data_IF_890861189540
#
_entry.id   IF_890861189540
#
_cell.length_a   1.000
_cell.length_b   1.000
_cell.length_c   1.000
_cell.angle_alpha   90.00
_cell.angle_beta   90.00
_cell.angle_gamma   90.00
#
_symmetry.space_group_name_H-M   'P 1'
#
loop_
_entity.id
_entity.type
_entity.pdbx_description
1 polymer ?
#
# COMPACT_ATOMS: atom_id res chain seq x y z
N UNK A 1 -11.19 -1.79 32.21
CA UNK A 1 -10.17 -3.39 31.65
C UNK A 1 -9.44 -4.05 31.99
N UNK A 2 -9.69 -5.09 32.74
CA UNK A 2 -9.04 -6.18 33.95
C UNK A 2 -7.55 -6.58 33.56
N UNK A 3 -6.42 -5.92 34.35
CA UNK A 3 -4.95 -7.10 33.91
C UNK A 3 -4.97 -8.36 32.65
N UNK A 4 -5.92 -9.12 33.04
CA UNK A 4 -5.82 -10.19 32.98
C UNK A 4 -6.21 -9.85 31.38
N UNK A 5 -6.68 -8.96 30.78
CA UNK A 5 -6.83 -8.71 29.13
C UNK A 5 -5.32 -8.71 28.74
N UNK A 6 -4.03 -8.55 29.27
CA UNK A 6 -2.97 -7.72 29.18
C UNK A 6 -2.07 -9.01 29.02
N UNK A 7 -2.31 -10.12 29.80
CA UNK A 7 -1.55 -10.78 29.73
C UNK A 7 -2.05 -11.92 28.99
N UNK A 8 -3.36 -11.85 27.97
CA UNK A 8 -3.68 -12.77 27.42
C UNK A 8 -3.26 -12.28 25.74
N UNK A 9 -2.56 -11.21 25.77
CA UNK A 9 -1.79 -10.26 24.51
C UNK A 9 -0.28 -11.04 24.40
N UNK A 10 -0.33 -11.44 25.80
CA UNK A 10 1.59 -11.86 26.11
C UNK A 10 1.88 -13.07 26.01
N UNK A 11 0.83 -13.72 25.59
CA UNK A 11 0.90 -15.24 25.61
C UNK A 11 0.95 -15.88 23.87
N UNK A 12 0.60 -15.11 23.12
CA UNK A 12 0.61 -15.41 21.69
C UNK A 12 2.49 -14.64 21.48
N UNK A 13 3.19 -15.17 21.63
CA UNK A 13 3.85 -16.36 21.81
C UNK A 13 5.48 -16.69 21.19
N UNK A 14 6.54 -17.07 22.10
CA UNK A 14 7.55 -17.45 21.78
C UNK A 14 7.68 -18.23 20.51
N UNK A 15 6.01 -18.71 19.72
CA UNK A 15 6.47 -19.27 18.60
C UNK A 15 6.20 -18.21 17.72
N UNK A 16 7.70 -18.34 16.55
CA UNK A 16 7.32 -17.34 15.11
C UNK A 16 6.25 -17.26 14.48
N UNK A 17 5.10 -17.66 14.71
CA UNK A 17 4.03 -18.18 13.33
C UNK A 17 2.90 -17.22 14.02
N UNK A 18 2.79 -15.97 14.59
CA UNK A 18 1.76 -15.19 14.03
C UNK A 18 2.49 -13.70 14.77
N UNK A 19 2.92 -13.37 13.49
CA UNK A 19 3.45 -11.59 13.28
C UNK A 19 2.45 -10.98 12.89
N UNK A 20 1.35 -11.59 12.84
CA UNK A 20 0.09 -10.21 11.43
C UNK A 20 -0.66 -9.40 12.04
N UNK A 21 -0.46 -9.53 14.19
CA UNK A 21 -1.25 -8.93 14.61
C UNK A 21 -0.88 -7.56 15.35
N UNK A 22 0.60 -7.55 15.18
CA UNK A 22 1.21 -6.59 15.57
C UNK A 22 0.93 -5.30 14.75
N UNK A 23 0.82 -5.69 13.60
CA UNK A 23 0.63 -4.60 11.97
C UNK A 23 -0.85 -3.50 12.71
N UNK A 24 -1.64 -4.26 13.27
CA UNK A 24 -2.79 -3.75 13.73
C UNK A 24 -2.94 -2.42 14.78
N UNK A 25 -1.87 -2.81 15.69
CA UNK A 25 -1.69 -1.69 16.73
C UNK A 25 -0.59 -0.98 16.54
N UNK A 26 -0.82 0.35 15.70
CA UNK A 26 -0.42 1.23 14.67
C UNK A 26 0.45 2.20 15.99
N UNK A 27 1.69 1.33 15.75
CA UNK A 27 2.62 2.46 17.08
C UNK A 27 3.22 3.31 15.88
N UNK A 28 3.08 4.64 15.99
CA UNK A 28 3.76 5.36 15.03
C UNK A 28 5.32 5.68 14.77
N UNK A 29 5.65 4.47 14.34
CA UNK A 29 7.07 4.53 14.24
C UNK A 29 7.96 5.39 13.32
N UNK A 30 8.82 5.45 13.88
CA UNK A 30 9.98 6.11 13.11
C UNK A 30 11.36 5.65 12.68
N UNK A 31 11.76 6.35 11.63
CA UNK A 31 12.79 5.53 10.65
C UNK A 31 14.33 6.12 11.18
N UNK A 32 15.28 5.52 10.54
CA UNK A 32 16.89 5.98 10.65
C UNK A 32 17.13 7.65 10.56
N UNK A 33 16.27 8.24 9.86
CA UNK A 33 16.18 9.89 9.93
C UNK A 33 15.41 10.43 11.16
N UNK A 34 14.46 9.96 11.65
CA UNK A 34 14.06 10.02 13.28
C UNK A 34 12.75 10.59 12.44
N UNK A 35 12.08 10.16 11.41
CA UNK A 35 11.07 10.50 10.53
C UNK A 35 9.96 9.51 10.78
N UNK A 36 8.56 9.76 10.68
CA UNK A 36 7.21 9.47 11.08
C UNK A 36 7.34 8.16 9.90
N UNK A 37 7.30 7.16 9.84
CA UNK A 37 7.34 6.38 8.75
C UNK A 37 5.59 6.32 7.69
N UNK A 38 4.86 7.37 8.64
CA UNK A 38 3.34 7.23 7.87
C UNK A 38 3.01 8.50 8.27
N UNK A 39 3.73 9.65 7.57
CA UNK A 39 3.81 10.79 7.93
C UNK A 39 2.10 11.30 7.90
N UNK A 40 1.56 11.33 6.85
CA UNK A 40 0.28 11.74 6.42
C UNK A 40 -1.01 11.33 7.67
N UNK A 41 -0.57 10.16 7.93
CA UNK A 41 -1.23 9.24 9.45
C UNK A 41 -1.09 9.47 10.65
N UNK A 42 0.01 10.22 10.96
CA UNK A 42 0.64 10.57 12.37
C UNK A 42 0.12 11.65 12.83
N UNK A 43 -0.83 11.66 14.14
CA UNK A 43 -1.11 12.08 14.63
C UNK A 43 -0.54 13.74 15.33
N UNK A 44 -1.05 14.65 14.92
CA UNK A 44 -0.35 15.58 15.26
C UNK A 44 0.74 16.33 16.26
N UNK A 45 0.01 15.23 17.96
CA UNK A 45 0.09 15.19 18.66
C UNK A 45 1.77 14.36 18.92
N UNK A 46 2.14 13.56 17.84
CA UNK A 46 3.25 12.63 17.57
C UNK A 46 3.87 13.46 16.51
N UNK A 47 4.17 14.40 15.80
CA UNK A 47 4.84 15.23 14.74
C UNK A 47 5.10 16.64 15.73
N UNK A 48 6.52 16.33 15.18
CA UNK A 48 7.30 17.76 15.82
C UNK A 48 7.05 19.31 15.02
N UNK A 49 6.92 19.89 15.54
CA UNK A 49 6.84 21.50 14.76
C UNK A 49 7.81 21.80 13.71
N UNK A 50 7.40 21.75 12.60
CA UNK A 50 8.50 21.83 11.01
C UNK A 50 8.38 20.67 10.54
N UNK A 51 7.77 19.72 10.61
CA UNK A 51 8.72 18.28 10.41
C UNK A 51 8.12 17.80 9.17
N UNK A 52 6.66 18.14 9.08
CA UNK A 52 6.31 18.10 7.91
C UNK A 52 5.88 19.48 6.78
N UNK A 53 6.67 19.81 5.50
CA UNK A 53 6.71 21.02 4.69
C UNK A 53 5.69 20.62 4.02
N UNK A 54 4.27 21.43 3.90
CA UNK A 54 3.41 21.22 2.59
C UNK A 54 3.13 21.95 2.23
N UNK A 55 3.35 22.08 0.67
CA UNK A 55 3.46 22.93 -0.26
C UNK A 55 2.08 22.78 -1.27
N UNK A 56 1.53 23.91 -2.10
CA UNK A 56 1.21 23.83 -3.37
C UNK A 56 1.87 22.67 -4.46
N UNK A 57 0.79 21.94 -5.07
CA UNK A 57 1.81 21.18 -6.09
C UNK A 57 1.62 21.79 -7.71
N UNK A 58 3.16 21.78 -7.95
CA UNK A 58 3.35 22.84 -9.19
C UNK A 58 3.27 21.66 -10.36
N UNK A 59 2.89 20.93 -10.32
CA UNK A 59 3.45 19.47 -12.17
C UNK A 59 1.56 19.60 -11.99
N UNK A 60 1.59 19.44 -13.42
CA UNK A 60 0.37 19.44 -14.22
C UNK A 60 -0.64 17.92 -13.91
N UNK A 61 -1.69 18.03 -14.42
CA UNK A 61 -2.83 17.05 -14.08
C UNK A 61 -3.87 17.22 -12.89
N UNK A 62 -4.54 16.01 -12.53
CA UNK A 62 -5.21 16.06 -11.15
C UNK A 62 -4.49 17.00 -9.92
N UNK A 63 -3.47 16.77 -9.87
CA UNK A 63 -2.31 17.42 -9.05
C UNK A 63 -2.12 19.01 -8.76
N UNK A 64 -2.20 19.60 -9.91
CA UNK A 64 -2.01 20.90 -10.31
C UNK A 64 -2.68 21.76 -9.42
N UNK A 65 -2.08 23.12 -8.28
CA UNK A 65 -2.76 23.66 -8.06
C UNK A 65 -4.10 23.17 -7.01
N UNK A 66 -4.20 22.25 -6.95
CA UNK A 66 -5.34 21.52 -5.70
C UNK A 66 -5.20 21.92 -4.63
N UNK A 67 -6.47 21.86 -3.72
CA UNK A 67 -6.68 22.38 -2.65
C UNK A 67 -5.72 22.08 -1.32
N UNK A 68 -5.74 20.21 -2.04
CA UNK A 68 -4.64 19.12 -0.95
C UNK A 68 -3.35 19.91 -1.47
N UNK A 69 -2.47 19.66 -0.16
CA UNK A 69 -0.95 20.20 -0.59
C UNK A 69 -0.52 19.08 -0.90
N UNK A 70 0.81 19.22 -1.59
CA UNK A 70 1.51 18.15 -1.75
C UNK A 70 2.56 17.85 -0.39
N UNK A 71 3.16 16.73 0.12
CA UNK A 71 4.08 16.55 1.30
C UNK A 71 5.64 16.59 0.36
N UNK A 72 6.18 17.84 0.29
CA UNK A 72 7.47 18.44 -0.15
C UNK A 72 8.28 17.25 1.28
N UNK A 73 8.48 17.32 2.68
CA UNK A 73 9.36 16.40 3.11
C UNK A 73 9.45 15.05 2.82
N UNK A 74 8.47 14.44 2.30
CA UNK A 74 8.60 13.37 1.86
C UNK A 74 9.03 12.92 0.90
N UNK A 75 8.97 13.96 -0.34
CA UNK A 75 9.82 13.90 -1.78
C UNK A 75 10.96 14.45 -1.26
N UNK A 76 11.17 15.10 -0.40
CA UNK A 76 13.00 15.35 -0.18
C UNK A 76 13.37 14.18 0.32
N UNK A 77 13.08 13.53 1.28
CA UNK A 77 13.48 12.26 1.76
C UNK A 77 13.55 11.11 0.49
N UNK A 78 13.08 10.92 -0.39
CA UNK A 78 12.44 10.32 -1.50
C UNK A 78 13.78 10.09 -2.78
N UNK A 79 13.41 11.75 -2.70
CA UNK A 79 14.85 12.12 -3.64
C UNK A 79 16.26 11.98 -2.95
N UNK A 80 16.26 11.93 -1.62
CA UNK A 80 17.69 11.73 -1.21
C UNK A 80 17.91 10.48 -0.93
N UNK A 81 17.43 9.16 -1.29
CA UNK A 81 17.61 7.99 -1.12
C UNK A 81 17.14 7.54 -2.66
N UNK A 82 16.99 8.14 -3.33
CA UNK A 82 15.92 7.66 -4.43
C UNK A 82 17.06 6.50 -5.35
N UNK A 83 18.37 6.51 -5.79
CA UNK A 83 19.10 5.10 -6.00
C UNK A 83 18.77 3.98 -5.22
N UNK A 84 19.09 3.68 -3.94
CA UNK A 84 18.17 2.73 -2.86
C UNK A 84 16.84 2.67 -3.19
N UNK A 85 15.78 3.53 -3.64
CA UNK A 85 14.41 2.99 -3.41
C UNK A 85 14.44 1.99 -4.85
N UNK A 86 14.93 2.84 -6.31
CA UNK A 86 14.98 2.22 -7.26
C UNK A 86 16.00 0.35 -7.05
N UNK A 87 16.84 0.81 -6.71
CA UNK A 87 17.65 -0.99 -6.37
C UNK A 87 16.65 -1.87 -5.63
N UNK A 88 15.75 -1.21 -4.14
CA UNK A 88 15.15 -2.02 -3.50
C UNK A 88 13.68 -2.66 -4.16
N UNK A 89 13.12 -1.56 -5.38
CA UNK A 89 12.24 -1.95 -5.89
C UNK A 89 12.55 -3.47 -6.85
N UNK A 90 13.78 -3.28 -7.64
CA UNK A 90 14.66 -4.29 -8.41
C UNK A 90 14.65 -5.42 -7.80
N UNK A 91 15.23 -5.99 -6.70
CA UNK A 91 15.73 -6.29 -5.54
C UNK A 91 14.52 -7.51 -5.56
N UNK A 92 13.12 -6.67 -4.96
CA UNK A 92 12.08 -7.20 -4.81
C UNK A 92 11.41 -7.84 -6.17
N UNK A 93 11.44 -6.88 -7.16
CA UNK A 93 10.41 -7.98 -7.81
C UNK A 93 11.58 -8.74 -8.73
N UNK A 94 12.89 -8.75 -8.61
CA UNK A 94 13.87 -9.77 -8.92
C UNK A 94 13.54 -11.21 -7.55
N UNK A 95 13.31 -10.89 -6.37
CA UNK A 95 13.26 -11.95 -5.91
C UNK A 95 11.72 -12.74 -5.84
N UNK A 96 10.80 -11.88 -5.90
CA UNK A 96 9.24 -12.22 -6.57
C UNK A 96 9.22 -13.07 -7.81
N UNK A 97 10.08 -12.68 -9.15
CA UNK A 97 9.90 -13.26 -10.32
C UNK A 97 10.85 -14.76 -10.31
N UNK A 98 11.55 -14.64 -9.67
CA UNK A 98 12.78 -15.85 -9.18
C UNK A 98 11.34 -16.84 -8.25
N UNK A 99 10.86 -16.64 -7.12
CA UNK A 99 9.78 -17.74 -6.37
C UNK A 99 8.51 -17.37 -6.98
N UNK A 100 8.17 -17.19 -8.17
CA UNK A 100 7.10 -17.21 -8.60
C UNK A 100 7.31 -18.01 -10.25
N UNK A 101 8.50 -17.91 -10.66
CA UNK A 101 8.85 -19.37 -11.99
C UNK A 101 8.74 -18.14 -12.59
N UNK A 102 8.00 -16.58 -12.62
CA UNK A 102 8.03 -15.45 -13.57
C UNK A 102 7.57 -14.44 -13.63
N UNK A 103 7.21 -13.88 -14.31
CA UNK A 103 6.76 -12.20 -14.44
C UNK A 103 6.29 -11.54 -15.47
N UNK A 104 5.12 -11.21 -15.67
CA UNK A 104 4.05 -11.08 -16.73
C UNK A 104 3.46 -9.47 -16.73
N UNK A 105 3.90 -8.36 -15.62
CA UNK A 105 4.08 -7.26 -15.09
C UNK A 105 2.62 -6.87 -16.03
N UNK A 106 1.42 -7.68 -15.56
CA UNK A 106 0.14 -7.51 -15.12
C UNK A 106 -0.27 -6.57 -13.90
N UNK A 107 -1.48 -5.97 -13.92
CA UNK A 107 -1.40 -5.25 -12.45
C UNK A 107 -1.77 -6.46 -10.91
N UNK A 108 -1.86 -7.53 -10.85
CA UNK A 108 -1.47 -8.50 -9.98
C UNK A 108 0.27 -8.55 -9.32
N UNK A 109 0.32 -8.77 -10.14
CA UNK A 109 2.47 -9.00 -10.20
C UNK A 109 2.88 -7.39 -9.68
N UNK A 110 2.30 -6.84 -10.38
CA UNK A 110 2.87 -4.94 -10.31
C UNK A 110 2.31 -4.91 -8.61
N UNK A 111 1.25 -5.00 -8.09
CA UNK A 111 0.51 -4.80 -7.26
C UNK A 111 0.91 -5.94 -5.84
N UNK A 112 1.55 -7.07 -6.38
CA UNK A 112 2.53 -8.08 -4.91
C UNK A 112 3.93 -7.01 -4.99
N UNK A 113 4.74 -6.62 -5.91
CA UNK A 113 6.00 -6.21 -5.61
C UNK A 113 5.51 -4.77 -4.82
N UNK A 114 4.45 -4.54 -5.27
CA UNK A 114 4.80 -3.15 -4.20
C UNK A 114 3.91 -3.31 -3.24
N UNK A 115 3.03 -4.59 -2.62
CA UNK A 115 2.81 -4.59 -1.37
C UNK A 115 4.35 -5.57 -0.78
N UNK A 116 5.13 -6.39 -1.40
CA UNK A 116 6.19 -6.49 -0.88
C UNK A 116 7.22 -5.01 -0.24
N UNK A 117 7.35 -3.98 -0.92
CA UNK A 117 7.87 -2.97 -0.85
C UNK A 117 7.25 -1.97 0.49
N UNK A 118 5.93 -1.88 0.55
CA UNK A 118 5.07 -1.73 1.75
C UNK A 118 5.41 -2.41 3.06
N UNK A 119 5.76 -3.44 2.70
CA UNK A 119 6.15 -4.36 3.96
C UNK A 119 7.06 -4.60 4.79
N UNK A 120 7.98 -3.63 3.90
CA UNK A 120 9.73 -3.40 4.03
C UNK A 120 9.50 -2.74 5.62
N UNK A 121 8.83 -1.52 5.62
CA UNK A 121 8.95 -1.10 7.12
C UNK A 121 9.13 -1.69 8.48
N UNK A 122 8.18 -2.64 8.73
CA UNK A 122 7.38 -4.06 9.17
C UNK A 122 8.28 -4.79 9.60
N UNK A 123 8.85 -5.16 8.26
CA UNK A 123 10.00 -6.32 8.13
C UNK A 123 10.98 -6.26 9.36
N UNK A 124 12.07 -4.88 8.98
CA UNK A 124 13.12 -4.22 9.89
C UNK A 124 12.32 -3.97 11.20
N UNK A 125 11.43 -3.51 11.35
CA UNK A 125 10.72 -3.17 13.07
C UNK A 125 10.37 -4.97 13.89
N UNK A 126 9.81 -5.67 13.03
CA UNK A 126 8.65 -6.60 13.68
C UNK A 126 9.94 -7.40 13.77
N UNK A 127 10.54 -7.79 12.73
CA UNK A 127 11.12 -9.24 12.20
C UNK A 127 12.84 -9.27 12.48
N UNK A 128 13.49 -8.04 12.12
CA UNK A 128 14.98 -7.40 12.42
C UNK A 128 14.67 -6.91 13.72
N UNK A 129 14.09 -6.34 14.32
CA UNK A 129 14.06 -5.96 16.17
C UNK A 129 14.88 -4.36 15.76
N UNK A 130 14.84 -3.81 14.43
CA UNK A 130 15.77 -2.89 13.92
C UNK A 130 14.92 -1.64 13.52
N UNK A 131 16.04 -0.84 13.46
CA UNK A 131 15.18 0.79 13.10
C UNK A 131 15.16 0.61 11.54
N UNK A 132 13.84 1.20 11.10
CA UNK A 132 13.57 0.64 9.85
C UNK A 132 14.44 2.23 9.09
N UNK A 133 14.95 1.63 7.75
CA UNK A 133 15.89 2.13 6.80
C UNK A 133 14.84 3.91 6.18
N UNK A 134 15.85 4.75 6.50
CA UNK A 134 14.76 5.56 5.43
C UNK A 134 14.63 5.45 3.99
N UNK A 135 15.38 4.54 3.20
CA UNK A 135 14.78 4.31 1.84
C UNK A 135 13.86 3.27 1.85
N UNK A 136 13.70 2.51 2.81
CA UNK A 136 12.77 1.31 3.25
C UNK A 136 11.44 2.22 3.70
N UNK A 137 11.40 3.26 4.45
CA UNK A 137 10.53 4.23 4.68
C UNK A 137 9.89 5.14 3.55
N UNK A 138 10.87 5.77 3.33
CA UNK A 138 10.04 6.43 1.44
C UNK A 138 9.83 4.97 0.66
N UNK A 139 10.28 4.18 0.08
CA UNK A 139 9.80 2.83 -0.71
C UNK A 139 8.42 3.08 -0.29
N UNK A 140 8.50 2.43 1.15
CA UNK A 140 7.12 2.05 1.25
C UNK A 140 5.65 3.01 1.22
N UNK A 141 5.83 4.17 1.29
CA UNK A 141 5.23 5.54 0.72
C UNK A 141 4.74 5.22 -0.68
N UNK A 142 6.01 5.33 -1.57
CA UNK A 142 5.41 5.10 -2.43
C UNK A 142 4.43 3.56 -3.65
N UNK A 143 5.26 2.47 -2.77
CA UNK A 143 4.53 1.44 -3.61
C UNK A 143 2.95 1.46 -2.74
N UNK A 144 2.68 2.15 -1.41
CA UNK A 144 1.38 2.33 -1.28
C UNK A 144 0.05 2.81 -2.25
N UNK A 145 1.04 3.67 -3.11
CA UNK A 145 0.04 4.39 -3.66
C UNK A 145 -0.05 3.48 -5.09
N UNK A 146 1.43 2.61 -5.24
CA UNK A 146 1.10 1.79 -6.44
C UNK A 146 0.24 0.72 -5.97
N UNK A 147 0.01 0.27 -4.85
CA UNK A 147 -0.79 -0.61 -4.11
C UNK A 147 -2.64 -0.15 -4.23
N UNK A 148 -2.58 0.89 -3.88
CA UNK A 148 -3.84 1.44 -4.46
C UNK A 148 -4.41 1.41 -5.97
N UNK A 149 -3.38 1.86 -6.57
CA UNK A 149 -3.43 1.79 -7.83
C UNK A 149 -4.01 0.96 -8.44
N UNK A 150 -2.76 -0.41 -8.01
CA UNK A 150 -3.42 -1.52 -8.76
C UNK A 150 -4.78 -2.55 -8.14
N UNK A 151 -4.87 -2.13 -7.21
CA UNK A 151 -6.54 -2.45 -6.50
C UNK A 151 -7.52 -1.88 -7.75
N UNK A 152 -7.27 -0.32 -7.70
CA UNK A 152 -7.97 0.29 -8.67
C UNK A 152 -8.40 0.09 -10.14
N UNK A 153 -7.18 -0.15 -10.76
CA UNK A 153 -7.03 -0.88 -11.84
C UNK A 153 -8.05 -2.46 -11.78
N UNK A 154 -7.83 -2.96 -11.01
CA UNK A 154 -7.88 -4.54 -10.70
C UNK A 154 -9.31 -4.53 -10.64
N UNK A 155 -9.99 -3.67 -10.35
CA UNK A 155 -11.26 -3.98 -9.37
C UNK A 155 -11.99 -3.34 -11.08
N UNK A 156 -11.08 -2.24 -11.91
CA UNK A 156 -11.97 -1.60 -12.91
C UNK A 156 -11.94 -2.48 -14.65
N UNK A 157 -11.31 -3.35 -14.20
CA UNK A 157 -10.82 -4.76 -15.10
C UNK A 157 -11.85 -5.61 -15.02
N UNK A 158 -12.18 -6.17 -13.95
CA UNK A 158 -13.01 -6.78 -13.68
C UNK A 158 -14.66 -6.24 -13.75
N UNK A 159 -14.77 -5.04 -13.53
CA UNK A 159 -16.20 -4.68 -13.60
C UNK A 159 -16.05 -4.50 -15.70
N UNK A 160 -15.65 -4.46 -15.83
CA UNK A 160 -15.09 -4.11 -17.92
C UNK A 160 -15.44 -5.31 -18.41
N UNK A 161 -14.71 -6.39 -17.88
CA UNK A 161 -14.68 -7.81 -18.26
C UNK A 161 -13.36 -7.68 -19.39
N UNK A 162 -12.41 -6.87 -18.99
CA UNK A 162 -11.12 -6.84 -20.10
C UNK A 162 -10.17 -7.63 -19.89
N UNK A 163 -9.25 -7.91 -21.09
CA UNK A 163 -8.36 -8.42 -21.05
C UNK A 163 -7.29 -7.97 -20.22
N UNK A 164 -6.48 -8.24 -19.34
CA UNK A 164 -5.44 -7.57 -18.59
C UNK A 164 -3.89 -7.87 -18.96
N UNK A 165 -3.96 -6.38 -19.45
CA UNK A 165 -2.78 -5.93 -20.38
C UNK A 165 -1.58 -6.13 -19.44
N UNK A 166 -0.38 -5.78 -20.30
CA UNK A 166 0.78 -5.62 -19.39
C UNK A 166 1.46 -4.37 -19.87
N UNK A 167 1.52 -3.93 -18.75
CA UNK A 167 1.55 -2.54 -17.99
C UNK A 167 2.89 -1.71 -18.75
N UNK A 168 3.30 -0.72 -19.38
CA UNK A 168 4.18 0.02 -19.20
C UNK A 168 4.50 1.27 -18.43
N UNK A 169 5.02 2.11 -17.98
CA UNK A 169 5.22 2.94 -17.08
C UNK A 169 4.34 3.94 -17.18
N UNK A 170 4.42 4.57 -18.26
CA UNK A 170 3.28 5.47 -18.84
C UNK A 170 1.86 4.76 -18.84
N UNK A 171 1.53 3.72 -18.98
CA UNK A 171 0.56 3.40 -19.01
C UNK A 171 -0.02 3.04 -17.31
N UNK A 172 0.38 2.71 -16.31
CA UNK A 172 0.49 2.93 -15.09
C UNK A 172 0.33 4.89 -14.73
N UNK A 173 1.43 5.35 -15.46
CA UNK A 173 0.95 7.01 -14.79
C UNK A 173 -0.68 7.68 -15.44
N UNK A 174 -0.83 7.44 -16.17
CA UNK A 174 -2.44 7.73 -17.07
C UNK A 174 -3.23 6.87 -16.15
N UNK A 175 -3.28 6.12 -16.17
CA UNK A 175 -4.06 5.00 -15.19
C UNK A 175 -3.87 5.65 -13.81
N UNK A 176 -2.97 6.20 -13.28
CA UNK A 176 -3.03 6.46 -11.22
C UNK A 176 -3.94 8.08 -11.69
N UNK A 177 -3.30 8.56 -13.09
CA UNK A 177 -4.11 9.89 -13.36
C UNK A 177 -5.92 9.90 -13.26
N UNK A 178 -6.04 8.97 -14.43
CA UNK A 178 -7.66 8.73 -14.38
C UNK A 178 -8.13 8.02 -13.31
N UNK A 179 -7.77 7.56 -12.38
CA UNK A 179 -8.12 6.70 -11.06
C UNK A 179 -8.35 7.07 -9.97
N UNK A 180 -7.87 8.58 -10.02
CA UNK A 180 -7.92 9.44 -9.56
C UNK A 180 -6.61 9.23 -8.20
N UNK A 181 -5.77 7.93 -8.57
CA UNK A 181 -5.00 7.83 -7.40
C UNK A 181 -3.94 8.59 -6.48
N UNK A 182 -3.55 9.78 -7.58
CA UNK A 182 -2.75 10.71 -7.53
C UNK A 182 -3.39 11.98 -6.30
N UNK A 183 -4.86 11.55 -5.81
CA UNK A 183 -5.22 12.09 -4.80
C UNK A 183 -5.40 11.45 -3.65
N UNK A 184 -5.46 12.07 -2.61
CA UNK A 184 -5.85 11.48 -0.80
C UNK A 184 -6.80 11.92 -0.64
N UNK A 185 -7.27 11.79 0.59
CA UNK A 185 -8.18 12.83 1.18
C UNK A 185 -7.75 14.10 1.75
N UNK A 186 -6.31 13.67 1.96
CA UNK A 186 -5.98 15.18 2.72
C UNK A 186 -4.34 15.22 2.13
N UNK A 187 -3.85 14.98 0.85
CA UNK A 187 -2.59 15.18 0.43
C UNK A 187 -2.94 14.83 -1.28
N UNK A 188 -1.90 15.53 -1.82
CA UNK A 188 -1.61 14.54 -3.27
C UNK A 188 -0.21 14.29 -3.70
N UNK A 189 -0.43 12.83 -4.17
CA UNK A 189 1.25 12.76 -4.80
C UNK A 189 2.15 13.92 -5.27
N UNK A 190 3.35 14.16 -4.50
CA UNK A 190 4.31 14.70 -4.29
C UNK A 190 5.59 14.88 -5.10
N UNK A 191 5.51 13.29 -6.28
CA UNK A 191 6.55 12.95 -7.30
C UNK A 191 6.06 13.92 -8.82
N UNK A 192 7.05 14.38 -9.39
CA UNK A 192 6.97 15.08 -11.00
C UNK A 192 6.42 13.62 -11.70
N UNK A 193 6.05 13.85 -12.65
CA UNK A 193 6.02 12.89 -13.89
C UNK A 193 6.78 12.06 -14.08
N UNK A 194 8.14 13.03 -14.66
CA UNK A 194 9.80 12.39 -15.03
C UNK A 194 10.29 11.22 -13.75
N UNK A 195 9.54 11.63 -12.42
CA UNK A 195 10.11 10.57 -11.45
C UNK A 195 8.99 9.67 -10.92
N UNK A 196 8.03 9.70 -10.71
CA UNK A 196 6.79 8.35 -11.58
C UNK A 196 7.36 7.64 -12.64
N UNK A 197 7.63 8.31 -13.58
CA UNK A 197 7.77 6.94 -14.78
C UNK A 197 9.20 6.36 -14.69
N UNK A 198 10.28 6.86 -13.66
CA UNK A 198 11.67 6.52 -13.46
C UNK A 198 10.98 5.59 -12.34
N UNK A 199 10.21 5.67 -11.24
CA UNK A 199 9.70 4.92 -10.45
C UNK A 199 8.76 3.69 -11.37
N UNK A 200 8.40 3.66 -12.14
CA UNK A 200 7.50 2.72 -12.52
C UNK A 200 8.22 1.76 -13.54
N UNK A 201 9.78 2.54 -13.55
CA UNK A 201 10.40 1.52 -15.04
C UNK A 201 10.28 -0.10 -14.30
N UNK A 202 11.22 0.05 -12.55
CA UNK A 202 11.46 -1.22 -12.46
C UNK A 202 10.13 -2.66 -12.34
N UNK A 203 9.06 -2.11 -12.30
CA UNK A 203 8.07 -2.54 -12.59
C UNK A 203 7.48 -3.00 -13.96
N UNK A 204 7.95 -2.07 -15.05
CA UNK A 204 7.41 -2.53 -16.53
C UNK A 204 8.44 -3.10 -17.26
N UNK A 205 9.88 -3.03 -17.01
CA UNK A 205 10.87 -3.22 -18.25
C UNK A 205 11.12 -5.27 -18.33
N UNK A 206 11.65 -5.14 -19.33
CA UNK A 206 11.75 -6.94 -19.01
C UNK A 206 12.90 -7.12 -18.45
N UNK A 207 14.23 -6.83 -18.54
CA UNK A 207 14.79 -7.40 -17.51
C UNK A 207 14.65 -6.07 -16.37
N UNK A 208 15.31 -6.57 -15.07
CA UNK A 208 15.25 -5.36 -13.99
C UNK A 208 16.95 -5.73 -13.43
N UNK A 209 17.85 -4.62 -13.55
CA UNK A 209 18.73 -4.89 -12.79
C UNK A 209 18.92 -4.46 -11.70
N UNK A 210 19.50 -5.36 -10.79
CA UNK A 210 19.68 -4.98 -9.33
C UNK A 210 21.84 -4.52 -8.90
N UNK A 211 21.64 -3.67 -8.61
CA UNK A 211 23.46 -3.55 -8.37
C UNK A 211 23.26 -3.65 -7.23
N UNK A 212 22.67 -3.75 -5.96
CA UNK A 212 22.51 -4.25 -4.42
C UNK A 212 23.45 -3.76 -3.49
N UNK A 213 23.95 -2.42 -3.87
CA UNK A 213 24.87 -1.74 -2.93
C UNK A 213 24.05 -1.24 -1.68
N UNK A 214 24.99 -0.81 -0.90
CA UNK A 214 24.32 0.74 0.42
C UNK A 214 23.48 -0.43 1.46
N UNK A 215 22.67 -0.10 1.79
CA UNK A 215 21.16 -0.33 2.15
C UNK A 215 20.42 -1.55 2.13
N UNK A 216 20.50 -1.42 0.09
CA UNK A 216 19.75 -2.49 -0.18
C UNK A 216 20.48 -3.87 -0.39
N UNK A 217 22.11 -3.96 -0.19
CA UNK A 217 22.67 -5.02 0.18
C UNK A 217 22.46 -6.24 0.74
N UNK A 218 21.81 -5.45 2.15
CA UNK A 218 20.90 -5.97 3.50
C UNK A 218 19.89 -6.96 3.23
N UNK A 219 19.07 -6.34 2.15
CA UNK A 219 17.51 -6.48 1.70
C UNK A 219 18.07 -7.93 0.39
N UNK A 220 18.74 -7.44 -0.28
CA UNK A 220 19.26 -8.82 -1.16
C UNK A 220 19.64 -10.06 -0.09
N UNK A 221 20.23 -9.66 0.51
CA UNK A 221 20.95 -10.85 1.47
C UNK A 221 19.61 -11.78 1.99
N UNK A 222 18.80 -10.53 2.41
CA UNK A 222 17.49 -11.40 3.49
C UNK A 222 16.56 -11.48 2.62
N UNK A 223 16.93 -11.67 1.15
CA UNK A 223 15.50 -12.13 -0.18
C UNK A 223 14.77 -12.99 0.59
N UNK A 224 14.56 -14.10 1.04
CA UNK A 224 13.92 -15.34 1.40
C UNK A 224 13.16 -15.43 2.79
N UNK A 225 13.69 -14.25 3.78
CA UNK A 225 12.93 -14.04 4.84
C UNK A 225 11.93 -12.87 4.66
N UNK A 226 12.37 -11.79 3.43
CA UNK A 226 11.22 -10.80 3.05
C UNK A 226 10.75 -11.23 2.21
N UNK A 227 10.44 -12.28 1.19
CA UNK A 227 9.79 -12.84 0.60
C UNK A 227 8.81 -13.24 1.99
N UNK A 228 9.21 -14.62 2.73
CA UNK A 228 8.13 -14.82 3.45
C UNK A 228 7.34 -13.95 4.43
N UNK A 229 8.17 -12.74 4.96
CA UNK A 229 7.13 -11.56 5.46
C UNK A 229 5.85 -10.88 4.82
N UNK A 230 6.73 -10.37 3.81
CA UNK A 230 5.75 -10.15 2.58
C UNK A 230 4.32 -10.87 2.48
N UNK A 231 4.77 -12.32 1.90
CA UNK A 231 3.41 -12.75 1.93
C UNK A 231 2.52 -12.88 2.72
N UNK A 232 3.21 -13.12 3.92
CA UNK A 232 1.86 -13.04 5.02
C UNK A 232 1.10 -11.34 5.11
N UNK A 233 1.99 -10.45 4.94
CA UNK A 233 1.57 -8.76 4.70
C UNK A 233 0.70 -8.94 3.53
N UNK A 234 0.95 -9.69 2.34
CA UNK A 234 -0.22 -9.70 1.07
C UNK A 234 -1.52 -10.32 1.71
N UNK A 235 -1.01 -11.67 2.01
CA UNK A 235 -2.86 -12.49 1.98
C UNK A 235 -3.24 -11.59 3.67
N UNK A 236 -2.60 -10.92 4.54
CA UNK A 236 -3.48 -9.88 5.84
C UNK A 236 -3.98 -9.17 4.94
N UNK A 237 -3.71 -8.25 3.74
CA UNK A 237 -4.12 -7.14 3.06
C UNK A 237 -5.16 -7.81 2.12
N UNK A 238 -5.07 -8.97 1.51
CA UNK A 238 -6.22 -9.88 0.86
C UNK A 238 -7.39 -9.95 1.62
N UNK A 239 -7.20 -10.82 2.36
CA UNK A 239 -8.11 -10.79 3.50
C UNK A 239 -8.87 -9.81 4.04
N UNK A 240 -8.49 -8.82 4.54
CA UNK A 240 -9.06 -7.40 5.06
C UNK A 240 -9.75 -6.72 3.91
N UNK A 241 -9.37 -6.74 2.84
CA UNK A 241 -10.10 -6.19 1.42
C UNK A 241 -11.99 -7.30 1.27
N UNK A 242 -11.03 -8.78 1.00
CA UNK A 242 -12.11 -9.49 0.40
C UNK A 242 -13.23 -9.31 2.10
N UNK A 243 -12.82 -9.35 2.84
CA UNK A 243 -13.23 -9.33 4.40
C UNK A 243 -14.47 -7.88 4.05
N UNK A 244 -13.97 -6.87 4.01
CA UNK A 244 -14.68 -5.63 3.62
C UNK A 244 -15.70 -5.95 2.68
N UNK A 245 -15.10 -6.30 1.36
CA UNK A 245 -16.39 -6.00 0.31
C UNK A 245 -17.51 -7.14 0.74
N UNK A 246 -16.66 -8.67 1.15
CA UNK A 246 -17.98 -9.59 1.52
C UNK A 246 -19.27 -8.77 2.37
N UNK A 247 -18.76 -8.03 3.37
CA UNK A 247 -19.42 -7.32 4.48
C UNK A 247 -20.18 -6.11 3.92
N UNK A 248 -19.74 -5.34 2.99
CA UNK A 248 -20.74 -4.99 2.12
C UNK A 248 -21.72 -4.87 1.40
N UNK A 249 -21.33 -6.08 0.13
CA UNK A 249 -22.01 -6.84 -0.34
C UNK A 249 -23.54 -7.57 0.47
N UNK A 250 -22.83 -7.88 1.62
CA UNK A 250 -23.80 -8.63 2.90
C UNK A 250 -24.95 -7.61 3.31
N UNK A 251 -24.41 -5.82 4.01
CA UNK A 251 -25.21 -5.21 3.79
C UNK A 251 -26.64 -4.69 3.01
N UNK A 252 -25.58 -4.32 1.62
CA UNK A 252 -26.37 -4.18 0.24
C UNK A 252 -27.67 -4.96 -0.16
N UNK A 253 -27.26 -6.35 0.09
CA UNK A 253 -28.34 -7.43 0.22
C UNK A 253 -29.30 -7.33 1.34
N UNK A 254 -29.10 -6.76 2.67
CA UNK A 254 -29.93 -6.61 3.76
C UNK A 254 -30.85 -5.52 3.11
N UNK A 255 -30.51 -4.48 2.35
CA UNK A 255 -31.15 -3.26 2.39
C UNK A 255 -32.18 -3.52 1.09
N UNK A 256 -31.98 -3.94 0.19
CA UNK A 256 -32.34 -4.72 -0.68
C UNK A 256 -33.71 -5.60 -0.44
N UNK A 257 -33.43 -6.48 0.73
CA UNK A 257 -34.50 -7.37 1.61
C UNK A 257 -35.40 -6.55 2.14
N UNK A 258 -34.52 -5.86 3.20
CA UNK A 258 -35.71 -5.09 4.17
C UNK A 258 -35.78 -3.39 4.42
N UNK A 259 -35.85 -3.01 2.96
CA UNK A 259 -35.50 -1.33 3.19
C UNK A 259 -34.57 -0.85 3.30
N UNK A 260 -34.35 0.60 3.81
CA UNK A 260 -33.04 1.17 4.52
C UNK A 260 -32.77 0.45 5.84
N UNK A 261 -31.43 0.90 6.00
CA UNK A 261 -31.57 0.57 7.38
C UNK A 261 -30.58 1.03 8.44
N UNK A 262 -30.76 2.20 8.81
CA UNK A 262 -30.02 3.07 9.57
C UNK A 262 -28.79 2.78 9.84
N UNK A 263 -29.05 1.63 11.45
CA UNK A 263 -27.83 0.68 11.93
C UNK A 263 -27.21 0.48 11.14
N UNK A 264 -27.12 0.01 9.62
CA UNK A 264 -26.36 -0.78 8.68
C UNK A 264 -25.28 0.57 8.32
N UNK A 265 -25.63 1.57 8.03
CA UNK A 265 -25.03 2.91 7.32
C UNK A 265 -23.85 3.04 8.82
N UNK A 266 -24.24 3.15 9.97
CA UNK A 266 -22.70 3.18 10.99
C UNK A 266 -22.38 2.06 10.93
N UNK A 267 -22.59 0.98 10.62
CA UNK A 267 -21.81 -0.02 10.80
C UNK A 267 -20.93 0.18 9.50
N UNK A 268 -21.60 0.73 8.62
CA UNK A 268 -21.10 0.98 6.98
C UNK A 268 -19.89 1.75 7.19
N UNK A 269 -19.44 2.53 8.04
CA UNK A 269 -18.35 3.49 8.17
C UNK A 269 -17.00 2.98 8.63
N UNK A 270 -16.31 3.63 7.31
CA UNK A 270 -15.04 2.96 7.25
C UNK A 270 -13.84 3.18 8.53
N UNK A 271 -14.59 4.41 9.18
CA UNK A 271 -13.59 5.00 10.79
C UNK A 271 -12.87 3.52 11.65
N UNK A 272 -13.66 2.82 11.40
CA UNK A 272 -12.93 1.76 12.28
C UNK A 272 -12.08 0.68 11.41
N UNK A 273 -12.10 0.63 10.28
CA UNK A 273 -10.81 0.06 9.23
C UNK A 273 -9.88 0.53 9.12
N UNK A 274 -8.60 -0.10 8.36
CA UNK A 274 -7.27 0.68 8.03
C UNK A 274 -7.13 1.41 7.19
N UNK A 275 -7.27 2.62 7.00
CA UNK A 275 -8.52 3.73 5.61
C UNK A 275 -7.32 3.46 4.24
N UNK A 276 -6.52 3.01 4.30
CA UNK A 276 -5.78 3.08 2.21
C UNK A 276 -6.39 1.95 1.62
N UNK A 277 -6.81 1.00 1.88
CA UNK A 277 -7.14 -0.27 1.15
C UNK A 277 -8.96 -0.48 0.21
N UNK A 278 -9.34 -0.48 1.79
CA UNK A 278 -10.48 -0.85 2.04
C UNK A 278 -11.66 0.55 1.18
N UNK A 279 -11.64 1.29 1.08
CA UNK A 279 -12.58 2.43 0.18
C UNK A 279 -12.30 2.13 -0.90
N UNK A 280 -11.66 0.77 -1.74
CA UNK A 280 -11.55 0.75 -3.28
C UNK A 280 -12.48 -0.36 -3.74
N UNK A 281 -14.37 -0.04 -3.71
CA UNK A 281 -15.17 -0.67 -4.56
C UNK A 281 -15.71 -0.70 -5.73
N UNK A 282 -16.91 -1.54 -6.06
CA UNK A 282 -17.36 -1.51 -7.69
C UNK A 282 -17.99 -0.20 -7.29
N UNK A 283 -18.33 0.59 -8.33
CA UNK A 283 -19.24 2.00 -7.90
C UNK A 283 -20.64 1.18 -7.40
N UNK A 284 -20.98 0.21 -7.90
CA UNK A 284 -22.86 0.19 -7.57
C UNK A 284 -23.31 -1.70 -6.95
N UNK A 285 -22.40 -1.52 -6.15
CA UNK A 285 -22.50 -3.13 -5.51
C UNK A 285 -23.32 -3.70 -5.52
N UNK A 286 -24.62 -2.63 -5.34
CA UNK A 286 -25.78 -3.95 -5.82
C UNK A 286 -26.46 -3.84 -6.83
N UNK A 287 -25.61 -3.66 -7.90
CA UNK A 287 -26.11 -3.99 -9.35
C UNK A 287 -24.88 -4.83 -9.71
N UNK A 288 -24.48 -5.52 -9.01
CA UNK A 288 -23.68 -6.84 -9.01
C UNK A 288 -24.28 -8.14 -8.79
N UNK A 289 -25.19 -8.31 -10.35
CA UNK A 289 -26.28 -9.48 -10.07
C UNK A 289 -26.11 -10.28 -9.19
N UNK A 290 -27.36 -10.79 -8.93
CA UNK A 290 -27.73 -11.94 -7.77
C UNK A 290 -27.18 -13.18 -8.29
N UNK A 291 -28.42 -13.15 -9.64
CA UNK A 291 -27.65 -14.45 -10.37
C UNK A 291 -26.29 -15.12 -10.96
N UNK A 292 -25.58 -14.20 -10.81
CA UNK A 292 -24.45 -14.29 -10.92
C UNK A 292 -23.30 -14.59 -9.37
N UNK A 293 -23.67 -14.71 -8.39
CA UNK A 293 -23.74 -15.08 -6.92
C UNK A 293 -24.22 -16.42 -6.68
N UNK A 294 -23.22 -17.49 -7.02
CA UNK A 294 -23.57 -18.82 -7.29
C UNK A 294 -24.53 -19.75 -6.59
N UNK A 295 -24.90 -20.74 -6.29
CA UNK A 295 -26.56 -21.02 -5.79
C UNK A 295 -26.16 -21.24 -4.13
#
# INVERSE_FOLDING_TARGET
MSERSLAALTQIGDDRRVLVLRMVQEQFHRDSEDRPIREGRTPATLLREGEIEYRTCPYAGSRHVNERPMNMSALRQTSAHWDEVIDAVAALRTAYTEARGGYRRDVMDIWRVSQLGSALPWFYILREGTTCPAFAAALSKATLGVGIWGWRVFVNLLAERTTVPHFTSQMILDTAESTGTLLSDTEVCSASDKMLLKFFDPFTVENVRVVGAGGVARLVEAKDEVLRFGSHYIAFKQWLWLYWLARRALYADIETALGPQPELEERMDATAEPPDFFVLEPANVGELSLEGRAP
#
